data_IF_465770658446
#
_entry.id   IF_465770658446
#
_cell.length_a   1.000
_cell.length_b   1.000
_cell.length_c   1.000
_cell.angle_alpha   90.00
_cell.angle_beta   90.00
_cell.angle_gamma   90.00
#
_symmetry.space_group_name_H-M   'P 1'
#
loop_
_entity.id
_entity.type
_entity.pdbx_description
1 polymer ?
#
# COMPACT_ATOMS: atom_id res chain seq x y z
N UNK A 1 24.42 -32.45 -10.95
CA UNK A 1 23.74 -31.79 -12.17
C UNK A 1 22.37 -31.27 -11.31
N UNK A 2 21.88 -31.40 -10.77
CA UNK A 2 20.64 -30.57 -10.08
C UNK A 2 20.59 -29.69 -9.12
N UNK A 3 21.59 -29.73 -8.19
CA UNK A 3 21.92 -28.20 -7.35
C UNK A 3 22.19 -26.99 -8.84
N UNK A 4 23.57 -27.41 -9.31
CA UNK A 4 23.56 -26.67 -10.03
C UNK A 4 22.16 -25.64 -10.68
N UNK A 5 21.84 -26.57 -11.49
CA UNK A 5 20.68 -25.91 -11.69
C UNK A 5 19.14 -25.31 -11.07
N UNK A 6 19.18 -25.32 -10.16
CA UNK A 6 18.21 -24.86 -8.77
C UNK A 6 18.92 -23.58 -8.17
N UNK A 7 20.01 -23.34 -8.29
CA UNK A 7 20.51 -22.31 -8.25
C UNK A 7 20.76 -21.52 -9.26
N UNK A 8 20.61 -21.90 -10.51
CA UNK A 8 20.66 -20.84 -11.49
C UNK A 8 18.79 -20.05 -11.45
N UNK A 9 18.20 -21.20 -11.47
CA UNK A 9 16.52 -21.31 -11.47
C UNK A 9 16.16 -19.74 -10.48
N UNK A 10 16.82 -20.22 -8.88
CA UNK A 10 16.36 -19.15 -7.90
C UNK A 10 17.09 -17.81 -8.35
N UNK A 11 17.80 -17.70 -9.46
CA UNK A 11 19.08 -16.41 -9.01
C UNK A 11 18.44 -15.90 -10.71
N UNK A 12 17.51 -16.34 -11.53
CA UNK A 12 16.17 -15.80 -12.60
C UNK A 12 15.44 -14.99 -12.05
N UNK A 13 14.58 -15.97 -11.18
CA UNK A 13 13.43 -15.63 -10.18
C UNK A 13 13.64 -14.60 -9.59
N UNK A 14 15.01 -14.16 -8.23
CA UNK A 14 15.86 -13.37 -8.24
C UNK A 14 15.63 -12.06 -8.82
N UNK A 15 16.33 -11.79 -10.46
CA UNK A 15 15.96 -11.09 -11.23
C UNK A 15 14.84 -10.40 -11.34
N UNK A 16 13.97 -11.43 -11.92
CA UNK A 16 12.15 -11.10 -12.10
C UNK A 16 11.79 -10.80 -11.52
N UNK A 17 11.73 -11.16 -10.22
CA UNK A 17 10.79 -10.66 -9.32
C UNK A 17 11.37 -9.06 -8.93
N UNK A 18 12.84 -8.59 -8.89
CA UNK A 18 13.34 -7.23 -8.49
C UNK A 18 12.69 -6.55 -9.76
N UNK A 19 12.32 -6.95 -11.40
CA UNK A 19 12.17 -5.82 -12.30
C UNK A 19 10.98 -5.78 -12.12
N UNK A 20 9.60 -7.06 -11.87
CA UNK A 20 8.58 -6.69 -12.13
C UNK A 20 8.01 -5.70 -10.73
N UNK A 21 8.81 -5.74 -9.40
CA UNK A 21 8.77 -4.65 -8.19
C UNK A 21 9.19 -3.31 -8.77
N UNK A 22 10.31 -3.37 -9.69
CA UNK A 22 11.00 -2.02 -10.09
C UNK A 22 9.92 -1.24 -10.77
N UNK A 23 9.18 -1.98 -11.61
CA UNK A 23 8.14 -1.68 -12.74
C UNK A 23 6.90 -0.95 -11.69
N UNK A 24 6.66 -1.98 -10.06
CA UNK A 24 5.43 -1.51 -9.29
C UNK A 24 5.75 0.00 -8.71
N UNK A 25 6.84 -0.09 -8.26
CA UNK A 25 7.52 0.78 -7.39
C UNK A 25 7.56 2.44 -8.41
N UNK A 26 7.75 2.04 -9.58
CA UNK A 26 7.54 3.16 -10.48
C UNK A 26 6.43 3.63 -10.80
N UNK A 27 5.86 2.52 -10.58
CA UNK A 27 4.31 2.97 -10.96
C UNK A 27 3.28 3.72 -9.80
N UNK A 28 3.95 3.05 -8.79
CA UNK A 28 3.43 3.79 -7.43
C UNK A 28 3.93 5.16 -6.83
N UNK A 29 5.52 5.56 -7.42
CA UNK A 29 5.90 6.60 -7.47
C UNK A 29 4.96 7.70 -8.36
N UNK A 30 4.98 7.04 -9.80
CA UNK A 30 3.79 7.97 -11.13
C UNK A 30 2.66 8.52 -10.69
N UNK A 31 1.82 7.39 -9.68
CA UNK A 31 0.67 7.58 -9.03
C UNK A 31 0.45 8.53 -7.84
N UNK A 32 1.91 8.70 -6.59
CA UNK A 32 2.05 9.06 -5.91
C UNK A 32 2.05 10.84 -5.91
N UNK A 33 3.29 10.71 -7.30
CA UNK A 33 3.99 12.38 -7.26
C UNK A 33 2.51 13.07 -8.21
N UNK A 34 2.83 12.45 -9.84
CA UNK A 34 1.74 13.71 -10.57
C UNK A 34 0.65 12.90 -11.16
N UNK A 35 0.03 11.94 -10.33
CA UNK A 35 -1.20 11.42 -10.59
C UNK A 35 -1.98 12.28 -8.78
N UNK A 36 -0.78 12.23 -7.85
CA UNK A 36 -1.63 12.88 -6.83
C UNK A 36 -1.92 14.19 -6.91
N UNK A 37 -0.70 14.80 -7.33
CA UNK A 37 -1.03 16.17 -8.00
C UNK A 37 -2.03 17.06 -9.21
N UNK A 38 -2.09 16.33 -10.08
CA UNK A 38 -3.68 16.39 -10.40
C UNK A 38 -4.79 16.05 -10.18
N UNK A 39 -4.79 15.21 -9.13
CA UNK A 39 -6.23 15.64 -8.96
C UNK A 39 -6.22 16.62 -7.39
N UNK A 40 -5.08 16.74 -7.03
CA UNK A 40 -5.20 18.28 -5.89
C UNK A 40 -5.42 19.34 -6.49
N UNK A 41 -5.23 19.58 -8.02
CA UNK A 41 -4.91 20.71 -8.31
C UNK A 41 -6.22 21.15 -9.43
N UNK A 42 -7.23 22.26 -9.28
CA UNK A 42 -7.99 21.99 -9.97
C UNK A 42 -7.61 22.59 -11.48
N UNK A 43 -6.44 23.76 -11.64
CA UNK A 43 -5.84 24.23 -12.49
C UNK A 43 -4.62 23.48 -13.02
N UNK A 44 -3.83 23.85 -14.20
CA UNK A 44 -2.46 23.50 -14.37
C UNK A 44 -1.77 24.20 -13.30
N UNK A 45 -1.49 23.60 -12.24
CA UNK A 45 -0.15 24.25 -11.37
C UNK A 45 0.72 25.22 -11.99
N UNK A 46 1.57 26.36 -11.56
CA UNK A 46 2.75 26.67 -12.00
C UNK A 46 3.33 26.17 -11.18
N UNK A 47 4.82 26.27 -12.52
CA UNK A 47 5.98 24.97 -11.93
C UNK A 47 6.26 24.84 -10.75
N UNK A 48 6.72 26.32 -10.43
CA UNK A 48 7.12 26.62 -8.89
C UNK A 48 6.15 26.08 -7.71
N UNK A 49 4.72 25.87 -7.56
CA UNK A 49 3.83 25.39 -6.61
C UNK A 49 4.54 23.44 -6.67
N UNK A 50 4.23 23.22 -7.48
CA UNK A 50 4.80 21.61 -7.87
C UNK A 50 6.24 21.37 -7.38
N UNK A 51 7.25 21.91 -7.59
CA UNK A 51 8.42 21.95 -7.45
C UNK A 51 8.56 21.93 -5.89
N UNK A 52 7.84 22.91 -5.27
CA UNK A 52 7.56 23.12 -3.54
C UNK A 52 7.05 21.94 -3.26
N UNK A 53 6.31 21.23 -3.93
CA UNK A 53 5.22 20.29 -3.56
C UNK A 53 6.53 18.85 -3.47
N UNK A 54 7.21 18.74 -4.64
CA UNK A 54 8.37 17.76 -4.77
C UNK A 54 9.66 18.07 -3.82
N UNK A 55 9.76 19.34 -2.94
CA UNK A 55 11.00 19.64 -1.90
C UNK A 55 10.66 19.23 -0.51
N UNK A 56 9.09 19.08 -0.18
CA UNK A 56 8.46 18.53 0.83
C UNK A 56 9.04 17.49 1.29
N UNK A 57 9.90 16.83 2.62
CA UNK A 57 10.65 15.50 2.65
C UNK A 57 9.28 14.59 2.99
N UNK A 58 7.85 15.06 3.43
CA UNK A 58 6.77 14.09 3.65
C UNK A 58 6.38 13.01 2.60
N UNK A 59 6.11 13.12 1.24
CA UNK A 59 5.57 12.81 0.44
C UNK A 59 6.74 11.60 -0.19
N UNK A 60 8.44 11.93 0.24
CA UNK A 60 9.06 10.84 -0.33
C UNK A 60 9.20 10.00 0.70
N UNK A 61 9.27 10.39 2.05
CA UNK A 61 9.46 9.47 3.63
C UNK A 61 8.04 8.75 3.12
N UNK A 62 6.41 8.45 2.92
CA UNK A 62 5.21 8.00 2.50
C UNK A 62 5.86 7.25 1.40
N UNK A 63 5.62 7.56 0.11
CA UNK A 63 6.51 6.46 -1.09
C UNK A 63 7.59 5.70 -0.95
N UNK A 64 8.69 5.72 0.10
CA UNK A 64 9.77 5.15 0.81
C UNK A 64 8.58 4.10 1.74
N UNK A 65 7.81 4.46 2.91
CA UNK A 65 7.27 3.07 3.26
C UNK A 65 6.30 2.73 2.08
N UNK A 66 5.95 3.27 1.74
CA UNK A 66 4.78 2.13 0.42
C UNK A 66 5.76 1.33 -0.30
N UNK A 67 6.79 1.78 -0.92
CA UNK A 67 8.19 0.97 -1.63
C UNK A 67 8.38 0.16 -0.71
N UNK A 68 8.89 0.37 0.43
CA UNK A 68 10.10 -0.55 1.43
C UNK A 68 8.62 -1.76 1.65
N UNK A 69 7.57 -1.57 1.64
CA UNK A 69 6.40 -2.34 2.33
C UNK A 69 6.72 -3.51 0.95
N UNK A 70 6.31 -2.85 -0.30
CA UNK A 70 6.79 -3.74 -1.55
C UNK A 70 8.07 -4.67 -1.59
N UNK A 71 8.91 -4.31 -0.83
CA UNK A 71 10.41 -5.44 -1.28
C UNK A 71 10.01 -5.72 0.30
N UNK A 72 9.63 -5.65 1.37
CA UNK A 72 9.36 -6.41 2.33
C UNK A 72 8.35 -7.69 2.23
N UNK A 73 7.22 -7.11 1.26
CA UNK A 73 6.78 -8.41 0.77
C UNK A 73 7.01 -9.53 -0.08
N UNK A 74 7.91 -8.74 -0.96
CA UNK A 74 8.38 -9.74 -1.84
C UNK A 74 9.78 -10.57 -0.84
N UNK A 75 10.44 -9.82 0.00
CA UNK A 75 11.36 -10.65 0.80
C UNK A 75 11.09 -11.66 1.41
N UNK A 76 9.71 -10.99 1.90
CA UNK A 76 9.07 -12.67 2.63
C UNK A 76 8.22 -13.78 1.84
N UNK A 77 7.68 -12.93 0.37
CA UNK A 77 7.34 -14.13 -0.20
C UNK A 77 8.22 -15.19 -0.96
N UNK A 78 9.32 -14.72 -0.97
CA UNK A 78 10.38 -15.31 -1.94
C UNK A 78 11.19 -15.88 -1.25
N UNK A 79 11.27 -16.16 0.31
CA UNK A 79 11.82 -16.95 1.34
C UNK A 79 11.30 -17.92 1.73
N UNK A 80 10.67 -18.80 0.74
CA UNK A 80 10.12 -20.02 -0.21
C UNK A 80 10.98 -21.49 0.54
N UNK A 81 12.31 -21.29 0.91
CA UNK A 81 13.12 -22.08 1.68
C UNK A 81 12.57 -23.00 2.64
N UNK A 82 12.25 -23.72 2.14
CA UNK A 82 11.50 -25.14 2.50
C UNK A 82 12.44 -25.68 3.70
N UNK A 83 13.33 -24.71 4.54
CA UNK A 83 14.07 -25.08 5.76
C UNK A 83 14.01 -24.86 6.64
N UNK A 84 13.13 -25.09 7.65
CA UNK A 84 12.60 -25.67 9.04
C UNK A 84 12.67 -24.64 10.00
N UNK A 85 12.76 -23.43 9.53
CA UNK A 85 12.75 -21.89 10.86
C UNK A 85 11.87 -22.04 11.34
N UNK A 86 11.07 -21.46 12.59
CA UNK A 86 9.98 -21.30 13.32
C UNK A 86 9.15 -20.81 12.54
N UNK A 87 8.15 -21.20 12.64
CA UNK A 87 6.52 -20.25 11.75
C UNK A 87 6.20 -19.01 12.19
N UNK A 88 6.43 -18.55 13.41
CA UNK A 88 6.01 -17.51 14.23
C UNK A 88 6.02 -16.04 13.55
N UNK A 89 7.47 -16.03 13.03
CA UNK A 89 7.98 -14.54 13.09
C UNK A 89 7.37 -14.02 11.69
N UNK A 90 7.33 -14.98 10.16
CA UNK A 90 7.08 -14.44 9.01
C UNK A 90 5.42 -14.03 9.26
N UNK A 91 4.69 -14.50 10.35
CA UNK A 91 3.07 -14.35 10.61
C UNK A 91 3.27 -12.76 11.42
N UNK A 92 4.16 -12.76 12.34
CA UNK A 92 3.67 -11.12 12.98
C UNK A 92 4.39 -10.27 11.75
N UNK A 93 5.05 -10.10 11.12
CA UNK A 93 5.98 -8.87 10.27
C UNK A 93 5.03 -8.79 8.68
N UNK A 94 4.04 -10.01 8.48
CA UNK A 94 2.57 -10.22 7.12
C UNK A 94 1.70 -9.44 8.28
N UNK A 95 1.21 -9.39 9.76
CA UNK A 95 0.30 -9.22 10.50
C UNK A 95 0.02 -7.13 10.62
N UNK A 96 1.70 -7.43 10.76
CA UNK A 96 1.83 -5.95 11.00
C UNK A 96 2.13 -4.73 10.20
N UNK A 97 2.56 -5.36 8.91
CA UNK A 97 2.99 -4.88 7.56
C UNK A 97 1.19 -4.07 7.22
N UNK A 98 0.06 -5.40 7.04
CA UNK A 98 -1.07 -5.35 6.75
C UNK A 98 -1.95 -4.20 7.47
N UNK A 99 -1.90 -4.35 8.92
CA UNK A 99 -2.43 -3.86 9.94
C UNK A 99 -1.23 -2.31 10.05
N UNK A 100 -0.40 -2.12 8.90
CA UNK A 100 0.13 -0.60 8.71
C UNK A 100 -0.96 0.12 7.71
N UNK A 101 -0.93 -0.92 6.48
CA UNK A 101 -1.71 -0.27 4.93
C UNK A 101 -3.28 -0.64 5.43
N UNK A 102 -3.77 -0.92 6.94
CA UNK A 102 -5.47 -0.95 6.81
C UNK A 102 -5.48 0.76 7.89
N UNK A 103 -4.40 0.53 8.82
CA UNK A 103 -4.21 1.84 9.16
C UNK A 103 -4.62 3.18 8.64
N UNK A 104 -3.83 3.05 7.58
CA UNK A 104 -3.81 4.23 6.72
C UNK A 104 -5.05 4.42 6.24
N UNK A 105 -5.15 3.32 5.11
CA UNK A 105 -7.10 3.10 4.56
C UNK A 105 -7.73 3.88 5.37
N UNK A 106 -8.42 3.42 6.73
CA UNK A 106 -8.84 3.94 7.87
C UNK A 106 -8.78 5.52 8.13
N UNK A 107 -7.42 5.92 8.21
CA UNK A 107 -6.88 7.13 8.48
C UNK A 107 -7.74 8.24 6.80
N UNK A 108 -7.48 7.88 5.88
CA UNK A 108 -7.78 8.48 4.82
C UNK A 108 -9.27 8.44 4.81
N UNK A 109 -10.30 7.42 5.04
CA UNK A 109 -11.66 7.74 5.11
C UNK A 109 -11.98 8.41 6.04
N UNK A 110 -11.29 8.27 7.44
CA UNK A 110 -11.78 9.62 8.48
C UNK A 110 -11.90 10.74 7.45
N UNK A 111 -10.70 11.22 7.21
CA UNK A 111 -10.64 12.57 6.40
C UNK A 111 -11.67 12.93 5.45
N UNK A 112 -11.75 11.64 4.42
CA UNK A 112 -12.85 11.75 3.86
C UNK A 112 -14.07 12.15 4.02
N UNK A 113 -14.65 11.78 5.22
CA UNK A 113 -15.51 12.49 6.11
C UNK A 113 -15.62 13.34 6.44
N UNK A 114 -14.76 13.28 7.40
CA UNK A 114 -13.77 14.88 7.90
C UNK A 114 -14.53 16.27 7.37
N UNK A 115 -13.78 15.52 5.45
CA UNK A 115 -13.97 17.16 5.30
C UNK A 115 -15.35 17.18 4.08
N UNK A 116 -16.17 16.27 4.48
CA UNK A 116 -17.83 16.38 3.90
C UNK A 116 -18.29 16.65 5.22
N UNK A 117 -18.61 16.37 6.25
CA UNK A 117 -19.08 16.73 7.35
C UNK A 117 -18.93 17.95 7.57
N UNK A 118 -17.67 18.65 7.75
CA UNK A 118 -17.10 19.60 7.92
C UNK A 118 -17.66 21.11 7.02
N UNK A 119 -17.63 20.56 5.42
CA UNK A 119 -17.40 21.40 4.45
C UNK A 119 -18.30 22.89 4.61
N UNK A 120 -19.79 22.46 5.48
CA UNK A 120 -20.65 23.34 5.57
C UNK A 120 -20.77 24.64 6.94
N UNK A 121 -20.26 24.04 8.29
CA UNK A 121 -20.67 24.60 9.51
C UNK A 121 -19.59 25.07 10.02
N UNK A 122 -18.13 24.65 9.55
CA UNK A 122 -17.39 25.01 10.44
C UNK A 122 -15.68 24.62 9.63
N UNK A 123 -14.61 25.25 9.80
CA UNK A 123 -13.55 25.03 9.51
C UNK A 123 -13.13 23.62 9.85
N UNK A 124 -12.38 22.42 9.16
CA UNK A 124 -12.42 21.14 9.85
C UNK A 124 -11.12 20.96 10.59
N UNK A 125 -11.56 20.04 11.68
CA UNK A 125 -10.89 19.89 12.82
C UNK A 125 -9.09 20.26 12.65
N UNK A 126 -8.85 20.01 11.54
CA UNK A 126 -7.03 20.64 11.31
C UNK A 126 -6.47 21.95 10.68
N UNK A 127 -7.78 23.14 9.98
CA UNK A 127 -7.17 23.85 9.87
C UNK A 127 -7.27 25.06 10.87
N UNK A 128 -5.62 25.81 10.81
CA UNK A 128 -5.07 26.33 11.82
C UNK A 128 -4.40 26.07 12.80
N UNK A 129 -4.97 24.63 12.98
CA UNK A 129 -3.69 23.61 13.76
C UNK A 129 -2.77 22.43 13.44
N UNK A 130 -1.61 23.32 13.00
CA UNK A 130 -0.38 22.54 12.03
C UNK A 130 0.06 21.70 12.88
N UNK A 131 0.85 21.33 14.10
CA UNK A 131 1.07 20.90 14.67
C UNK A 131 0.29 19.77 15.79
N UNK A 132 -0.70 20.28 16.08
CA UNK A 132 -1.57 19.26 16.92
C UNK A 132 -2.27 18.83 15.83
N UNK A 133 -2.74 18.61 14.72
CA UNK A 133 -2.89 18.16 13.71
C UNK A 133 -1.82 16.86 13.30
N UNK A 134 -1.12 17.02 12.99
CA UNK A 134 0.24 15.95 12.86
C UNK A 134 0.32 14.70 13.94
N UNK A 135 -0.14 15.37 15.44
CA UNK A 135 0.65 14.88 16.37
C UNK A 135 -0.73 14.04 17.08
N UNK A 136 -2.23 14.27 16.44
CA UNK A 136 -3.40 13.86 16.62
C UNK A 136 -3.46 12.64 15.54
N UNK A 137 -2.95 13.09 14.09
CA UNK A 137 -3.23 12.35 13.21
C UNK A 137 -2.18 11.03 13.68
N UNK A 138 -1.35 10.94 13.62
CA UNK A 138 -0.07 10.16 14.37
C UNK A 138 -0.71 9.34 15.29
N UNK A 139 -1.09 9.85 16.41
CA UNK A 139 -1.85 9.38 16.99
C UNK A 139 -3.12 8.33 16.87
N UNK A 140 -3.79 8.92 15.90
CA UNK A 140 -5.04 7.95 15.47
C UNK A 140 -4.21 7.26 14.53
N UNK A 141 -3.65 7.25 13.78
CA UNK A 141 -2.81 6.05 13.58
C UNK A 141 -2.08 5.00 13.60
N UNK A 142 -1.44 5.72 14.95
CA UNK A 142 -1.08 4.60 15.77
C UNK A 142 -2.06 3.38 16.66
N UNK A 143 -2.86 4.44 16.75
CA UNK A 143 -3.81 3.50 17.91
C UNK A 143 -4.81 2.28 16.86
N UNK A 144 -4.93 2.84 15.88
CA UNK A 144 -5.90 1.89 14.49
C UNK A 144 -4.30 0.93 14.01
N UNK A 145 -3.26 1.42 13.87
CA UNK A 145 -1.99 0.33 13.46
C UNK A 145 -2.30 -0.48 14.75
N UNK A 146 -2.26 -0.55 15.82
CA UNK A 146 -2.31 -1.67 17.25
C UNK A 146 -3.63 -2.06 17.08
N UNK A 147 -5.08 -1.66 17.23
CA UNK A 147 -5.88 -1.96 16.50
C UNK A 147 -5.76 -3.41 15.65
N UNK A 148 -5.75 -2.81 14.33
CA UNK A 148 -5.94 -3.96 13.45
C UNK A 148 -4.32 -4.97 13.79
N UNK A 149 -3.57 -4.56 14.29
CA UNK A 149 -2.23 -5.48 14.51
C UNK A 149 -2.81 -6.22 15.24
N UNK A 150 -3.61 -6.06 16.48
CA UNK A 150 -4.27 -7.26 17.58
C UNK A 150 -4.96 -8.00 16.57
N UNK A 151 -5.78 -7.65 16.37
CA UNK A 151 -6.98 -8.31 14.71
C UNK A 151 -6.73 -9.18 14.26
N UNK A 152 -5.40 -8.75 13.28
CA UNK A 152 -4.64 -9.54 12.40
C UNK A 152 -3.80 -10.67 12.94
N UNK A 153 -2.69 -10.58 13.90
CA UNK A 153 -2.11 -11.58 14.79
C UNK A 153 -2.97 -12.72 15.45
N UNK A 154 -4.11 -11.96 16.09
CA UNK A 154 -5.58 -12.53 16.20
C UNK A 154 -6.03 -14.11 15.32
N UNK A 155 -6.24 -13.14 14.12
CA UNK A 155 -6.49 -13.36 13.06
C UNK A 155 -5.90 -15.09 12.18
N UNK A 156 -4.73 -14.61 12.14
CA UNK A 156 -3.78 -15.35 11.42
C UNK A 156 -3.14 -16.73 12.23
N UNK A 157 -2.86 -16.79 13.58
CA UNK A 157 -2.41 -17.58 14.51
C UNK A 157 -3.08 -18.70 14.49
N UNK A 158 -4.14 -18.88 13.56
CA UNK A 158 -4.50 -19.99 13.14
C UNK A 158 -4.95 -20.52 12.04
N UNK A 159 -4.39 -19.41 10.65
CA UNK A 159 -4.60 -19.45 9.40
C UNK A 159 -2.90 -20.07 9.09
N UNK A 160 -3.02 -21.01 8.39
CA UNK A 160 -2.27 -21.69 7.56
C UNK A 160 -1.91 -20.19 6.12
N UNK A 161 -3.04 -19.47 5.90
CA UNK A 161 -3.19 -18.90 4.22
C UNK A 161 -3.20 -17.21 4.99
N UNK A 162 -2.45 -16.93 5.62
CA UNK A 162 -2.02 -15.58 6.34
C UNK A 162 -2.03 -14.03 5.32
N UNK A 163 -1.07 -14.46 4.61
CA UNK A 163 -0.38 -13.71 3.30
C UNK A 163 -1.86 -12.98 2.05
N UNK A 164 -2.64 -14.76 1.93
CA UNK A 164 -3.69 -14.19 1.27
C UNK A 164 -4.95 -13.93 2.00
N UNK A 165 -5.56 -13.88 3.30
CA UNK A 165 -6.23 -13.64 3.86
C UNK A 165 -5.82 -11.56 4.24
N UNK A 166 -4.52 -11.31 4.49
CA UNK A 166 -4.33 -9.84 4.43
C UNK A 166 -4.18 -9.09 2.86
N UNK A 167 -4.02 -10.03 1.83
CA UNK A 167 -4.24 -9.65 0.13
C UNK A 167 -5.72 -9.11 0.54
N UNK A 168 -6.63 -10.14 0.61
CA UNK A 168 -8.57 -10.34 0.62
C UNK A 168 -8.57 -9.09 1.53
N UNK A 169 -8.04 -9.04 2.77
CA UNK A 169 -8.98 -7.57 3.89
C UNK A 169 -8.11 -6.41 3.10
N UNK A 170 -7.01 -6.11 2.60
CA UNK A 170 -6.57 -5.04 2.16
C UNK A 170 -6.94 -4.87 0.84
N UNK A 171 -7.23 -5.69 0.33
CA UNK A 171 -8.20 -5.39 -1.41
C UNK A 171 -9.74 -4.95 -0.97
N UNK A 172 -10.55 -5.87 -0.09
CA UNK A 172 -11.48 -5.16 0.23
C UNK A 172 -11.65 -3.75 1.19
N UNK A 173 -10.66 -3.44 1.86
CA UNK A 173 -10.31 -2.29 2.71
C UNK A 173 -10.16 -1.11 1.53
N UNK A 174 -9.39 -1.02 0.48
CA UNK A 174 -8.92 -0.12 -0.66
C UNK A 174 -10.13 0.46 -1.42
N UNK A 175 -11.17 -0.98 -1.35
CA UNK A 175 -12.27 -0.61 -2.23
C UNK A 175 -13.17 0.02 -1.66
N UNK A 176 -13.39 0.03 -0.21
CA UNK A 176 -14.38 0.10 0.53
C UNK A 176 -13.69 2.14 0.64
N UNK A 177 -12.33 2.32 0.65
CA UNK A 177 -11.90 3.82 0.86
C UNK A 177 -12.43 4.09 -0.55
N UNK A 178 -12.17 4.03 -1.55
CA UNK A 178 -12.02 4.62 -2.70
C UNK A 178 -13.46 4.64 -2.88
N UNK A 179 -14.65 4.27 -2.43
CA UNK A 179 -15.96 4.15 -2.37
C UNK A 179 -16.76 5.50 -1.53
N UNK A 180 -15.46 5.63 -0.72
CA UNK A 180 -16.14 6.88 0.25
C UNK A 180 -15.15 7.95 -0.46
N UNK A 181 -13.82 7.46 -0.61
CA UNK A 181 -12.67 9.03 -0.96
C UNK A 181 -13.07 9.14 -2.46
N UNK A 182 -13.24 8.97 -3.61
CA UNK A 182 -14.00 8.95 -4.73
C UNK A 182 -15.34 10.45 -4.95
N UNK A 183 -16.62 9.63 -3.92
CA UNK A 183 -17.55 10.97 -3.68
C UNK A 183 -17.45 12.23 -3.42
N UNK A 184 -16.56 11.77 -1.87
CA UNK A 184 -16.09 12.91 -1.33
C UNK A 184 -14.88 13.91 -1.91
N UNK A 185 -14.13 13.36 -2.69
CA UNK A 185 -13.25 14.30 -3.81
C UNK A 185 -14.10 14.77 -4.80
N UNK A 186 -15.11 14.61 -5.32
CA UNK A 186 -15.86 14.77 -6.56
C UNK A 186 -16.65 15.78 -6.05
N UNK A 187 -17.24 16.08 -4.26
CA UNK A 187 -18.29 17.13 -3.97
C UNK A 187 -17.52 18.15 -3.87
N UNK A 188 -15.92 17.80 -3.02
CA UNK A 188 -14.93 18.84 -2.29
C UNK A 188 -14.40 19.95 -3.98
N UNK A 189 -14.50 19.15 -5.32
CA UNK A 189 -13.99 19.92 -6.33
C UNK A 189 -15.01 20.67 -7.00
N UNK A 190 -16.06 20.28 -6.83
CA UNK A 190 -16.99 21.09 -6.85
C UNK A 190 -16.89 22.47 -6.55
N UNK A 191 -16.93 22.73 -4.89
CA UNK A 191 -17.22 23.74 -4.05
C UNK A 191 -15.83 24.63 -4.09
N UNK A 192 -14.50 24.47 -4.50
CA UNK A 192 -13.68 24.88 -4.89
C UNK A 192 -12.95 25.59 -3.78
N UNK A 193 -12.84 24.34 -3.17
CA UNK A 193 -12.00 24.43 -1.41
C UNK A 193 -10.45 24.76 -1.89
N UNK A 194 -9.33 25.22 -1.36
CA UNK A 194 -8.29 25.05 -2.18
C UNK A 194 -7.08 24.00 -1.45
N UNK A 195 -7.43 23.52 -0.06
CA UNK A 195 -6.69 22.46 0.64
C UNK A 195 -7.11 21.19 0.34
N UNK A 196 -8.85 21.16 0.92
CA UNK A 196 -9.72 19.87 0.78
C UNK A 196 -9.73 18.95 -0.28
N UNK A 197 -9.07 19.69 -1.71
CA UNK A 197 -9.26 18.62 -3.02
C UNK A 197 -7.91 17.73 -2.34
N UNK A 198 -6.59 18.12 -1.83
CA UNK A 198 -5.31 17.30 -1.96
C UNK A 198 -5.60 16.29 -1.09
N UNK A 199 -6.18 16.30 -0.06
CA UNK A 199 -6.19 15.51 1.17
C UNK A 199 -7.64 14.31 0.86
N UNK A 200 -8.45 14.53 0.18
CA UNK A 200 -9.14 13.56 -0.78
C UNK A 200 -8.61 12.71 -1.94
N UNK A 201 -7.24 14.41 -2.74
CA UNK A 201 -6.59 13.32 -3.70
C UNK A 201 -5.98 12.30 -3.24
N UNK A 202 -4.89 12.22 -1.90
CA UNK A 202 -3.76 11.72 -1.32
C UNK A 202 -4.41 10.71 -0.89
N UNK A 203 -5.83 10.23 -0.46
CA UNK A 203 -6.99 9.01 -0.26
C UNK A 203 -6.85 8.14 -1.23
N UNK A 204 -7.43 8.91 -2.55
CA UNK A 204 -7.64 7.92 -3.57
C UNK A 204 -6.47 7.34 -4.23
N UNK A 205 -5.56 8.48 -4.09
CA UNK A 205 -4.16 7.64 -5.05
C UNK A 205 -3.46 6.51 -3.72
N UNK A 206 -3.44 6.93 -2.33
CA UNK A 206 -3.70 5.70 -1.55
C UNK A 206 -4.35 4.42 -1.44
N UNK A 207 -5.01 4.27 -1.75
CA UNK A 207 -6.01 3.38 -2.09
C UNK A 207 -5.73 2.53 -3.05
N UNK A 208 -5.77 3.57 -4.52
CA UNK A 208 -4.67 2.90 -5.72
C UNK A 208 -3.68 1.97 -5.53
N UNK A 209 -2.66 2.70 -4.60
CA UNK A 209 -1.29 2.37 -4.11
C UNK A 209 -1.34 0.61 -3.74
N UNK A 210 -2.10 0.90 -2.31
CA UNK A 210 -2.24 -0.11 -1.58
C UNK A 210 -3.16 -1.05 -2.69
N UNK A 211 -4.31 -1.23 -3.18
CA UNK A 211 -4.38 -1.86 -4.07
C UNK A 211 -3.36 -2.61 -5.07
N UNK A 212 -2.57 -2.14 -5.58
CA UNK A 212 -1.49 -2.24 -6.58
C UNK A 212 -0.06 -3.31 -5.88
N UNK A 213 -0.34 -2.48 -4.72
CA UNK A 213 0.34 -3.08 -3.90
C UNK A 213 -0.23 -5.25 -3.08
N UNK A 214 -0.94 -5.03 -3.41
CA UNK A 214 -1.59 -6.40 -2.45
C UNK A 214 -1.59 -7.00 -3.70
N UNK A 215 -1.53 -6.68 -5.13
CA UNK A 215 -1.29 -7.52 -5.96
C UNK A 215 -0.03 -7.95 -6.73
N UNK A 216 1.03 -7.25 -5.93
CA UNK A 216 2.07 -7.39 -6.44
C UNK A 216 2.74 -8.76 -6.27
N UNK A 217 2.58 -9.57 -5.02
CA UNK A 217 2.89 -10.69 -4.34
C UNK A 217 2.26 -12.09 -4.97
N UNK A 218 0.87 -11.55 -4.91
CA UNK A 218 -0.04 -12.66 -5.96
C UNK A 218 0.19 -13.27 -7.34
N UNK A 219 0.58 -12.25 -8.36
CA UNK A 219 1.14 -12.58 -9.53
C UNK A 219 2.78 -13.37 -9.79
N UNK A 220 3.24 -13.06 -8.42
CA UNK A 220 4.50 -13.92 -8.25
C UNK A 220 4.57 -15.00 -7.52
N UNK A 221 3.55 -15.43 -6.73
CA UNK A 221 2.79 -16.36 -6.67
C UNK A 221 2.41 -17.49 -7.87
N UNK A 222 1.21 -16.90 -8.65
CA UNK A 222 0.96 -17.75 -9.78
C UNK A 222 2.49 -17.91 -10.80
N UNK A 223 3.14 -17.12 -10.82
CA UNK A 223 4.44 -17.61 -11.95
C UNK A 223 4.90 -18.74 -11.62
N UNK A 224 5.22 -18.84 -10.40
CA UNK A 224 6.38 -19.52 -9.72
C UNK A 224 5.67 -20.68 -9.67
N UNK A 225 3.69 -21.57 -9.34
CA UNK A 225 3.08 -22.39 -9.57
C UNK A 225 3.28 -22.87 -11.26
N UNK A 226 3.17 -21.91 -11.95
CA UNK A 226 3.48 -22.33 -13.48
C UNK A 226 5.05 -22.61 -14.15
N UNK A 227 6.11 -22.03 -13.42
CA UNK A 227 7.15 -22.46 -13.39
C UNK A 227 7.55 -23.99 -13.29
N UNK A 228 6.97 -23.88 -11.35
CA UNK A 228 6.89 -25.57 -11.03
C UNK A 228 6.12 -26.54 -11.77
N UNK A 229 5.00 -26.31 -12.53
CA UNK A 229 4.52 -27.49 -13.32
C UNK A 229 5.21 -27.22 -14.64
N UNK A 230 5.67 -26.34 -15.27
CA UNK A 230 6.42 -26.68 -16.45
C UNK A 230 8.40 -27.37 -15.63
N UNK A 231 8.30 -27.31 -14.61
CA UNK A 231 9.34 -28.30 -14.73
C UNK A 231 9.44 -29.73 -14.40
N UNK A 232 8.01 -29.92 -13.58
CA UNK A 232 7.68 -31.33 -13.33
C UNK A 232 7.25 -32.13 -14.65
N UNK A 233 6.70 -31.29 -15.24
CA UNK A 233 6.31 -31.58 -16.83
C UNK A 233 7.41 -32.19 -17.67
N UNK A 234 8.45 -31.42 -17.73
CA UNK A 234 9.75 -31.88 -18.28
C UNK A 234 10.52 -32.84 -17.98
N UNK A 235 10.54 -32.98 -16.64
CA UNK A 235 11.04 -34.41 -15.75
C UNK A 235 10.34 -35.47 -16.25
N UNK A 236 9.03 -35.53 -16.63
CA UNK A 236 8.40 -36.47 -16.64
C UNK A 236 8.48 -36.90 -18.22
N UNK A 237 9.24 -36.19 -19.24
CA UNK A 237 9.37 -36.82 -20.26
C UNK A 237 10.84 -37.15 -20.87
N UNK A 238 11.87 -37.16 -19.92
CA UNK A 238 13.13 -37.63 -20.01
C UNK A 238 13.39 -39.51 -19.01
#
# INVERSE_FOLDING_TARGET
MGIAVAREEKKVMFRWGSVVSGFYAAVVLLLLLPGGALLAFKHTPPADEVLQMYLHWFPWLYAGVLVGGEALLLFLSVDTSWRRMRPRQHVAVTAALASFFAAVLAVCVIFAIEVVVYADNSPPLWEGRDNLFFATALGVWVCLWLIWGGIFIQYYRDSSKAVSAAVTWLLKGSVLELLIAVPSHVFVRQRGDCSAPAVTAFGIVTGIAIMLLAFGPGVLALYKKRLDAYARNSRQSS
#
